data_IF_516122971182
#
_entry.id   IF_516122971182
#
_cell.length_a   1.000
_cell.length_b   1.000
_cell.length_c   1.000
_cell.angle_alpha   90.00
_cell.angle_beta   90.00
_cell.angle_gamma   90.00
#
_symmetry.space_group_name_H-M   'P 1'
#
loop_
_entity.id
_entity.type
_entity.pdbx_description
1 polymer ?
#
# COMPACT_ATOMS: atom_id res chain seq x y z
N UNK A 1 1.38 15.17 13.64
CA UNK A 1 0.32 14.31 13.84
C UNK A 1 0.48 12.77 13.11
N UNK A 2 0.02 11.74 13.39
CA UNK A 2 -0.04 10.58 12.95
C UNK A 2 -1.66 10.40 12.52
N UNK A 3 -1.89 9.54 11.46
CA UNK A 3 -2.95 9.19 10.90
C UNK A 3 -2.90 7.63 10.59
N UNK A 4 -4.10 6.91 10.74
CA UNK A 4 -3.47 5.47 10.65
C UNK A 4 -4.71 4.52 10.02
N UNK A 5 -4.53 3.80 8.84
CA UNK A 5 -5.55 3.12 8.12
C UNK A 5 -5.05 1.78 8.63
N UNK A 6 -5.94 0.97 8.92
CA UNK A 6 -5.64 -0.51 9.05
C UNK A 6 -7.58 -1.30 7.98
N UNK A 7 -7.54 -2.24 7.71
CA UNK A 7 -8.55 -2.43 7.21
C UNK A 7 -8.34 -4.36 6.72
N UNK A 8 -8.97 -5.02 6.91
CA UNK A 8 -9.22 -6.55 6.15
C UNK A 8 -9.28 -6.72 4.99
N UNK A 9 -8.49 -6.81 4.21
CA UNK A 9 -8.80 -6.99 2.76
C UNK A 9 -7.31 -7.83 2.14
N UNK A 10 -7.37 -8.37 1.23
CA UNK A 10 -6.32 -8.97 0.56
C UNK A 10 -5.54 -7.64 -0.07
N UNK A 11 -4.67 -7.91 0.00
CA UNK A 11 -3.77 -7.03 -0.72
C UNK A 11 -3.72 -7.32 -2.62
N UNK A 12 -3.64 -5.97 -3.37
CA UNK A 12 -3.83 -6.54 -4.58
C UNK A 12 -2.28 -5.75 -5.20
N UNK A 13 -1.85 -6.19 -6.41
CA UNK A 13 -0.84 -4.73 -6.81
C UNK A 13 -1.71 -4.15 -7.64
N UNK A 14 -0.81 -2.73 -8.00
CA UNK A 14 -1.21 -2.11 -8.87
C UNK A 14 -0.93 -3.00 -10.61
N UNK A 15 -2.27 -3.02 -10.86
CA UNK A 15 -2.04 -3.42 -12.43
C UNK A 15 -1.56 -2.56 -13.44
N UNK A 16 -1.13 -2.93 -14.21
CA UNK A 16 -0.66 -1.76 -15.61
C UNK A 16 -1.88 -1.23 -16.49
N UNK A 17 -2.51 -0.51 -16.67
CA UNK A 17 -3.42 0.43 -17.26
C UNK A 17 -3.81 -0.33 -18.90
N UNK A 18 -4.56 -0.99 -19.30
CA UNK A 18 -4.56 -1.88 -20.78
C UNK A 18 -5.24 -0.62 -21.59
N UNK A 19 -4.60 -1.20 -22.77
CA UNK A 19 -4.94 -0.45 -24.16
C UNK A 19 -6.14 -1.35 -24.88
N UNK A 20 -7.36 -0.70 -25.09
CA UNK A 20 -8.33 -1.19 -25.95
C UNK A 20 -8.77 -0.29 -27.31
N UNK A 21 -9.01 -0.97 -28.10
CA UNK A 21 -9.58 -0.29 -29.41
C UNK A 21 -11.19 -0.41 -29.67
N UNK A 22 -11.77 0.94 -28.91
CA UNK A 22 -13.07 1.36 -29.12
C UNK A 22 -13.59 1.78 -30.19
N UNK A 23 -14.37 1.36 -31.22
CA UNK A 23 -14.92 2.48 -32.29
C UNK A 23 -14.08 2.91 -33.03
N UNK A 24 -12.75 2.00 -33.70
CA UNK A 24 -11.56 2.29 -33.90
C UNK A 24 -10.61 3.18 -33.61
N UNK A 25 -10.85 3.99 -32.31
CA UNK A 25 -9.80 4.75 -31.14
C UNK A 25 -8.85 3.66 -30.02
N UNK A 26 -7.88 4.49 -30.04
CA UNK A 26 -7.32 3.19 -29.04
C UNK A 26 -7.59 3.92 -27.50
N UNK A 27 -7.67 3.29 -26.45
CA UNK A 27 -8.20 3.92 -25.08
C UNK A 27 -7.39 3.29 -24.17
N UNK A 28 -7.34 3.90 -23.11
CA UNK A 28 -6.45 3.19 -22.36
C UNK A 28 -6.98 3.17 -20.92
N UNK A 29 -7.15 2.15 -20.39
CA UNK A 29 -7.97 2.14 -18.70
C UNK A 29 -7.35 1.57 -17.77
N UNK A 30 -7.74 1.70 -16.29
CA UNK A 30 -7.41 0.90 -15.15
C UNK A 30 -8.86 -0.11 -15.27
N UNK A 31 -7.30 -1.27 -15.24
CA UNK A 31 -8.62 -2.69 -14.67
C UNK A 31 -9.76 -1.98 -13.51
N UNK A 32 -11.11 -3.03 -14.12
CA UNK A 32 -12.03 -2.26 -12.88
C UNK A 32 -11.98 -3.12 -11.33
N UNK A 33 -10.80 -4.11 -11.37
CA UNK A 33 -10.51 -4.75 -9.86
C UNK A 33 -9.69 -3.65 -9.62
N UNK A 34 -8.82 -3.01 -10.02
CA UNK A 34 -7.83 -2.21 -9.52
C UNK A 34 -8.37 -0.95 -9.01
N UNK A 35 -9.19 -1.21 -9.86
CA UNK A 35 -10.53 0.64 -9.28
C UNK A 35 -11.38 0.51 -7.80
N UNK A 36 -11.86 -0.94 -8.42
CA UNK A 36 -12.90 -1.15 -6.93
C UNK A 36 -11.36 -1.07 -5.88
N UNK A 37 -10.79 -2.03 -6.00
CA UNK A 37 -9.57 -2.33 -4.72
C UNK A 37 -9.47 -0.72 -4.28
N UNK A 38 -8.58 0.24 -5.00
CA UNK A 38 -8.07 1.76 -4.73
C UNK A 38 -9.51 2.35 -3.88
N UNK A 39 -10.68 2.12 -4.26
CA UNK A 39 -11.70 2.99 -3.98
C UNK A 39 -12.46 2.66 -2.15
N UNK A 40 -12.16 1.18 -2.47
CA UNK A 40 -12.36 0.74 -1.08
C UNK A 40 -10.98 1.25 -0.10
N UNK A 41 -10.00 1.08 0.13
CA UNK A 41 -8.57 1.73 0.39
C UNK A 41 -9.17 2.96 0.92
N UNK A 42 -9.46 4.12 -0.43
CA UNK A 42 -9.83 5.32 -0.41
C UNK A 42 -10.98 5.77 1.11
N UNK A 43 -12.11 4.85 0.57
CA UNK A 43 -13.33 4.97 1.46
C UNK A 43 -12.79 4.69 3.22
N UNK A 44 -11.82 3.71 3.16
CA UNK A 44 -11.67 3.06 4.44
C UNK A 44 -10.58 3.84 4.97
N UNK A 45 -9.84 4.90 4.43
CA UNK A 45 -9.11 5.74 5.08
C UNK A 45 -9.98 7.32 4.94
N UNK A 46 -10.86 7.55 5.02
CA UNK A 46 -11.85 8.51 4.71
C UNK A 46 -12.87 8.73 5.91
N UNK A 47 -13.15 6.96 6.47
CA UNK A 47 -14.05 6.67 6.99
C UNK A 47 -13.15 7.15 8.84
N UNK A 48 -11.49 7.16 8.61
CA UNK A 48 -10.90 6.43 9.85
C UNK A 48 -9.88 7.93 10.12
N UNK A 49 -10.00 8.82 9.15
CA UNK A 49 -9.38 9.90 9.04
C UNK A 49 -9.63 11.10 8.63
N UNK A 50 -10.77 11.49 7.85
CA UNK A 50 -11.60 12.00 7.00
C UNK A 50 -11.05 12.42 5.67
N UNK A 51 -11.41 13.38 4.73
CA UNK A 51 -11.23 13.85 3.76
C UNK A 51 -10.50 14.51 3.66
N UNK A 52 -9.49 15.56 4.27
CA UNK A 52 -8.86 16.53 4.30
C UNK A 52 -7.27 16.08 4.32
N UNK A 53 -6.43 16.53 2.51
CA UNK A 53 -5.23 15.73 2.58
C UNK A 53 -4.19 16.88 3.53
N UNK A 54 -3.51 15.87 4.29
CA UNK A 54 -2.31 16.77 5.15
C UNK A 54 -1.11 17.75 3.93
N UNK A 55 -0.89 18.52 4.40
CA UNK A 55 0.42 19.38 3.68
C UNK A 55 1.72 19.05 3.98
N UNK A 56 2.41 19.37 3.50
CA UNK A 56 4.35 19.29 3.26
C UNK A 56 4.58 17.76 3.15
N UNK A 57 6.29 17.91 3.57
CA UNK A 57 6.47 16.36 3.78
C UNK A 57 6.31 15.66 4.26
N UNK A 58 5.91 13.86 4.03
CA UNK A 58 5.34 13.24 4.96
C UNK A 58 6.20 11.74 4.54
N UNK A 59 5.64 11.08 5.84
CA UNK A 59 6.72 9.93 5.98
C UNK A 59 5.44 8.77 5.76
N UNK A 60 5.68 7.69 4.89
CA UNK A 60 4.37 6.66 5.12
C UNK A 60 5.39 5.13 5.67
N UNK A 61 4.52 4.67 6.16
CA UNK A 61 4.90 3.12 6.49
C UNK A 61 2.97 2.10 6.18
N UNK A 62 3.88 1.32 5.21
CA UNK A 62 2.94 0.54 4.66
C UNK A 62 2.96 -1.17 5.11
N UNK A 63 2.62 -1.34 5.69
CA UNK A 63 2.14 -3.40 5.61
C UNK A 63 1.05 -3.71 5.12
N UNK A 64 1.84 -5.04 4.57
CA UNK A 64 0.95 -5.74 4.03
C UNK A 64 0.96 -7.19 4.20
N UNK A 65 -0.39 -7.51 4.91
CA UNK A 65 -0.42 -9.17 5.13
C UNK A 65 -1.31 -10.10 4.41
N UNK A 66 -0.49 -10.76 3.71
CA UNK A 66 -0.90 -11.37 2.28
C UNK A 66 -1.03 -13.23 2.97
N UNK A 67 -2.04 -13.65 2.09
CA UNK A 67 -2.94 -15.27 2.90
C UNK A 67 -1.94 -15.73 2.80
N UNK A 68 -2.30 -17.40 3.67
CA UNK A 68 -1.01 -18.51 3.60
C UNK A 68 -1.37 -18.84 2.50
N UNK A 69 -0.88 -19.66 1.54
CA UNK A 69 -1.45 -20.51 0.70
C UNK A 69 -1.95 -22.08 1.87
N UNK A 70 -3.05 -22.53 0.98
CA UNK A 70 -4.06 -23.33 1.54
C UNK A 70 -3.20 -25.14 1.35
N UNK A 71 -2.52 -25.56 0.87
CA UNK A 71 -1.80 -26.74 0.42
C UNK A 71 -0.72 -26.63 1.60
N UNK A 72 0.19 -25.39 2.15
CA UNK A 72 0.84 -25.19 3.41
C UNK A 72 1.08 -26.45 4.62
N UNK A 73 1.81 -26.70 4.83
CA UNK A 73 1.60 -27.74 5.74
C UNK A 73 1.73 -26.70 6.92
N UNK A 74 0.73 -27.27 8.01
CA UNK A 74 1.47 -26.51 9.67
C UNK A 74 2.15 -26.19 10.13
N UNK A 75 3.56 -26.65 10.07
CA UNK A 75 4.54 -26.06 10.43
C UNK A 75 5.23 -25.09 9.94
N UNK A 76 5.32 -25.07 8.29
CA UNK A 76 5.53 -23.79 7.86
C UNK A 76 4.33 -23.02 8.05
N UNK A 77 3.11 -23.21 8.04
CA UNK A 77 2.05 -22.14 8.69
C UNK A 77 2.47 -21.23 9.63
N UNK A 78 3.10 -21.85 10.75
CA UNK A 78 3.33 -21.79 12.05
C UNK A 78 4.55 -20.15 12.00
N UNK A 79 5.72 -21.12 10.77
CA UNK A 79 6.56 -20.26 10.43
C UNK A 79 6.41 -19.37 9.69
N UNK A 80 5.53 -19.29 8.96
CA UNK A 80 5.26 -18.05 8.53
C UNK A 80 4.34 -16.83 9.11
N UNK A 81 3.67 -17.39 10.18
CA UNK A 81 3.39 -16.62 10.72
C UNK A 81 4.23 -15.75 11.81
N UNK A 82 5.25 -16.41 12.57
CA UNK A 82 6.25 -16.12 13.26
C UNK A 82 7.20 -15.26 12.25
N UNK A 83 6.82 -15.18 11.02
CA UNK A 83 7.87 -14.03 10.47
C UNK A 83 9.19 -14.82 10.33
N UNK A 84 9.43 -15.96 10.12
CA UNK A 84 10.49 -16.56 9.95
C UNK A 84 9.83 -17.32 8.39
N UNK A 85 9.37 -17.48 7.29
CA UNK A 85 9.31 -17.50 6.68
C UNK A 85 8.74 -16.22 5.43
N UNK A 86 8.96 -15.53 4.42
CA UNK A 86 8.44 -14.39 4.17
C UNK A 86 8.27 -14.70 2.74
N UNK A 87 7.18 -13.91 2.07
CA UNK A 87 6.32 -14.02 1.01
C UNK A 87 7.08 -13.57 -0.39
N UNK A 88 8.13 -14.27 -0.57
CA UNK A 88 9.05 -14.18 -1.55
C UNK A 88 8.75 -14.31 -2.92
N UNK A 89 7.48 -14.43 -3.40
CA UNK A 89 6.76 -14.77 -4.81
C UNK A 89 6.12 -13.38 -4.71
N UNK A 90 5.09 -13.53 -6.12
CA UNK A 90 4.33 -12.39 -6.28
C UNK A 90 3.12 -12.20 -5.08
N UNK A 91 2.64 -11.07 -5.06
CA UNK A 91 2.88 -9.90 -5.73
C UNK A 91 3.87 -9.37 -5.23
N UNK A 92 4.28 -8.40 -6.23
CA UNK A 92 5.39 -7.46 -6.04
C UNK A 92 5.30 -6.48 -4.93
N UNK A 93 6.56 -5.82 -3.60
CA UNK A 93 5.98 -5.24 -2.95
C UNK A 93 6.19 -4.00 -3.50
N UNK A 94 6.50 -3.20 -4.75
CA UNK A 94 6.77 -2.17 -5.07
C UNK A 94 5.14 -2.13 -6.04
N UNK A 95 4.79 -2.89 -6.49
CA UNK A 95 3.21 -2.61 -7.03
C UNK A 95 2.33 -2.72 -6.04
N UNK A 96 2.42 -3.48 -4.77
CA UNK A 96 0.87 -3.27 -3.70
C UNK A 96 1.44 -1.85 -3.01
N UNK A 97 2.52 -1.59 -2.78
CA UNK A 97 2.54 -0.05 -1.76
C UNK A 97 2.18 0.97 -3.55
N UNK A 98 2.39 1.00 -4.65
CA UNK A 98 1.37 1.91 -5.54
C UNK A 98 -0.15 1.84 -5.80
N UNK A 99 -0.29 1.00 -5.73
CA UNK A 99 -1.54 0.85 -5.70
C UNK A 99 -2.43 1.78 -4.38
N UNK A 100 -1.89 1.34 -3.13
CA UNK A 100 -2.15 1.94 -1.95
C UNK A 100 -1.80 3.01 -1.91
N UNK A 101 -0.70 3.87 -2.96
CA UNK A 101 -0.52 5.86 -2.90
C UNK A 101 -1.18 5.92 -3.65
N UNK A 102 -1.81 5.21 -4.88
CA UNK A 102 -2.48 6.39 -5.95
C UNK A 102 -3.77 6.07 -5.16
N UNK A 103 -4.27 4.83 -4.77
CA UNK A 103 -5.58 5.20 -3.71
C UNK A 103 -6.08 6.52 -2.59
N UNK A 104 -5.06 6.74 -1.78
CA UNK A 104 -4.66 7.83 -1.44
C UNK A 104 -4.22 9.41 -1.38
N UNK A 105 -4.32 9.02 -2.78
CA UNK A 105 -4.12 10.79 -4.03
C UNK A 105 -5.48 11.35 -3.16
N UNK A 106 -5.27 12.74 -2.71
CA UNK A 106 -6.15 13.49 -2.95
C UNK A 106 -6.93 13.75 -1.85
N UNK A 107 -6.61 12.71 -0.61
CA UNK A 107 -7.65 12.02 0.64
C UNK A 107 -6.67 12.12 1.65
N UNK A 108 -5.25 11.62 1.68
CA UNK A 108 -3.99 11.40 2.56
C UNK A 108 -3.02 12.65 2.32
N UNK A 109 -3.18 12.68 0.92
CA UNK A 109 -1.96 13.84 0.66
C UNK A 109 -2.58 14.43 -0.75
N UNK A 110 -2.11 15.96 -1.06
CA UNK A 110 -2.59 16.20 -2.39
C UNK A 110 -2.14 16.09 -3.45
N UNK A 111 -0.55 15.04 -3.35
CA UNK A 111 0.32 14.43 -4.40
C UNK A 111 1.08 13.52 -3.30
N UNK A 112 0.99 12.38 -4.09
CA UNK A 112 1.87 11.22 -3.49
C UNK A 112 3.64 11.80 -3.94
N UNK A 113 3.67 12.52 -4.61
CA UNK A 113 5.56 13.16 -4.32
C UNK A 113 5.70 14.14 -2.96
N UNK A 114 4.73 14.10 -1.79
CA UNK A 114 5.06 14.49 -0.91
C UNK A 114 5.55 13.56 0.22
N UNK A 115 5.87 12.56 -0.53
CA UNK A 115 6.22 11.24 0.78
C UNK A 115 7.39 11.63 -0.13
N UNK A 116 8.28 11.86 1.23
CA UNK A 116 9.78 12.18 0.88
C UNK A 116 10.52 10.80 1.56
N UNK A 117 9.73 10.04 3.02
CA UNK A 117 10.73 8.67 3.17
C UNK A 117 9.28 7.71 3.44
N UNK A 118 9.77 6.50 2.89
CA UNK A 118 8.61 5.23 2.86
C UNK A 118 9.23 3.79 3.25
N UNK A 119 8.40 3.26 4.18
CA UNK A 119 9.10 2.07 4.18
C UNK A 119 7.60 1.02 4.31
N UNK A 120 7.93 -0.07 3.22
CA UNK A 120 6.98 -1.27 2.82
C UNK A 120 7.25 -2.51 3.04
N UNK A 121 6.29 -2.78 3.63
CA UNK A 121 6.76 -4.51 4.18
C UNK A 121 5.67 -5.16 3.93
N UNK A 122 5.62 -6.56 3.12
CA UNK A 122 4.82 -7.87 3.61
C UNK A 122 4.86 -9.04 4.49
N UNK A 123 4.22 -9.21 4.67
CA UNK A 123 4.32 -10.58 5.41
C UNK A 123 3.37 -11.46 5.46
N UNK A 124 3.17 -13.16 5.82
CA UNK A 124 2.24 -13.30 6.04
C UNK A 124 1.20 -13.58 7.11
N UNK A 125 -0.31 -13.32 6.93
CA UNK A 125 -1.21 -13.12 7.78
C UNK A 125 -2.30 -14.48 7.70
N UNK A 126 -2.82 -14.61 9.19
CA UNK A 126 -4.58 -15.57 8.81
C UNK A 126 -4.85 -14.86 8.34
N UNK A 127 -5.15 -13.42 8.89
CA UNK A 127 -6.12 -12.55 8.16
C UNK A 127 -5.41 -11.70 7.36
N UNK A 128 -5.47 -11.50 6.38
CA UNK A 128 -5.03 -10.52 5.11
C UNK A 128 -5.28 -8.97 5.72
N UNK A 129 -4.28 -8.33 5.73
CA UNK A 129 -4.95 -7.27 5.52
C UNK A 129 -4.13 -5.54 5.11
N UNK A 130 -4.35 -4.58 5.09
CA UNK A 130 -3.74 -3.50 4.56
C UNK A 130 -3.43 -2.57 5.99
N UNK A 131 -2.27 -1.78 6.30
CA UNK A 131 -2.42 -1.44 7.44
C UNK A 131 -1.42 0.22 6.63
N UNK A 132 -1.21 1.53 6.91
CA UNK A 132 -1.03 2.31 6.40
C UNK A 132 -0.31 3.33 7.63
N UNK A 133 0.23 3.82 7.60
CA UNK A 133 0.66 4.88 8.57
C UNK A 133 1.52 6.14 7.80
N UNK A 134 0.88 7.38 8.18
CA UNK A 134 0.84 8.40 7.64
C UNK A 134 1.56 9.43 8.65
N UNK A 135 2.54 10.38 8.75
CA UNK A 135 2.80 11.06 9.77
C UNK A 135 3.71 12.43 8.91
N UNK A 136 3.83 13.25 9.42
CA UNK A 136 4.67 14.64 8.87
C UNK A 136 6.43 14.48 8.98
N UNK A 137 6.96 14.17 7.47
CA UNK A 137 8.19 13.64 8.01
C UNK A 137 8.83 15.35 8.56
N UNK A 138 9.87 15.51 9.34
CA UNK A 138 10.68 16.79 10.12
C UNK A 138 12.02 16.10 10.33
N UNK A 139 12.64 17.54 10.15
CA UNK A 139 13.94 17.74 9.16
C UNK A 139 14.89 17.08 10.32
N UNK A 140 16.16 16.22 10.00
CA UNK A 140 16.70 15.54 11.55
C UNK A 140 17.35 17.01 11.81
N UNK A 141 18.00 17.53 12.98
CA UNK A 141 18.81 17.99 13.39
C UNK A 141 19.90 17.40 14.10
N UNK A 142 21.01 17.93 13.14
CA UNK A 142 22.19 17.33 13.95
C UNK A 142 22.69 16.07 13.63
N UNK A 143 21.85 15.30 12.78
CA UNK A 143 22.59 14.06 11.93
C UNK A 143 23.19 14.02 10.71
N UNK A 144 24.18 14.66 10.41
CA UNK A 144 24.85 14.16 9.21
C UNK A 144 24.42 12.48 8.47
N UNK A 145 23.77 12.64 7.81
CA UNK A 145 23.89 10.96 7.35
C UNK A 145 24.98 10.70 6.42
N UNK A 146 25.62 9.36 6.91
CA UNK A 146 26.72 9.10 7.07
C UNK A 146 26.90 8.59 5.84
N UNK A 147 27.50 9.43 5.01
CA UNK A 147 27.48 9.43 3.97
C UNK A 147 28.73 9.26 3.65
N UNK A 148 28.76 8.77 3.10
CA UNK A 148 29.48 8.70 2.10
C UNK A 148 29.97 8.07 1.11
#
# INVERSE_FOLDING_TARGET
MEKRLYMTIIPKPKERPRAAVIGGHARIFTPKTTEAYEKEIRAAWIRQNGDKPDDGPLRARIYFGLPIPRSETKANKLQMLARKIFPTKRPDLDNLAKAVMDALNGVAYSDDCQIVTMLSRKNYAETPYVKVIICEEKPKEGEEDGNQ
#
